data_IF_872406026972
#
_entry.id   IF_872406026972
#
_cell.length_a   1.000
_cell.length_b   1.000
_cell.length_c   1.000
_cell.angle_alpha   90.00
_cell.angle_beta   90.00
_cell.angle_gamma   90.00
#
_symmetry.space_group_name_H-M   'P 1'
#
loop_
_entity.id
_entity.type
_entity.pdbx_description
1 polymer ?
#
# COMPACT_ATOMS: atom_id res chain seq x y z
N UNK A 1 -40.49 -5.89 -6.84
CA UNK A 1 -40.21 -5.65 -5.57
C UNK A 1 -40.97 -4.46 -4.79
N UNK A 2 -42.01 -4.80 -4.05
CA UNK A 2 -43.10 -3.98 -3.16
C UNK A 2 -42.33 -2.71 -2.69
N UNK A 3 -42.88 -1.40 -3.22
CA UNK A 3 -42.37 -0.03 -2.81
C UNK A 3 -41.87 0.01 -1.06
N UNK A 4 -42.37 -0.41 0.14
CA UNK A 4 -42.47 -0.87 1.33
C UNK A 4 -41.25 -1.59 1.92
N UNK A 5 -40.93 -2.80 0.87
CA UNK A 5 -39.40 -3.69 1.31
C UNK A 5 -38.61 -2.60 0.65
N UNK A 6 -38.15 -1.73 -0.56
CA UNK A 6 -37.30 -0.77 -0.75
C UNK A 6 -37.36 0.11 0.66
N UNK A 7 -37.49 0.50 0.91
CA UNK A 7 -37.45 1.59 2.25
C UNK A 7 -37.34 0.65 3.29
N UNK A 8 -37.62 -0.25 3.95
CA UNK A 8 -37.22 -1.18 5.09
C UNK A 8 -35.71 -0.92 4.67
N UNK A 9 -35.26 -1.66 3.58
CA UNK A 9 -33.74 -1.71 3.23
C UNK A 9 -32.71 -1.04 3.02
N UNK A 10 -33.40 0.94 2.65
CA UNK A 10 -32.89 1.54 2.49
C UNK A 10 -32.71 1.75 4.05
N UNK A 11 -33.13 1.93 5.00
CA UNK A 11 -32.94 2.45 6.50
C UNK A 11 -32.57 1.71 7.22
N UNK A 12 -33.01 0.05 6.73
CA UNK A 12 -31.74 -1.22 7.30
C UNK A 12 -30.05 -0.78 6.79
N UNK A 13 -29.96 -0.73 5.78
CA UNK A 13 -28.68 -0.26 5.47
C UNK A 13 -28.03 1.17 5.87
N UNK A 14 -29.06 2.34 5.88
CA UNK A 14 -28.34 3.51 6.37
C UNK A 14 -28.47 3.33 7.54
N UNK A 15 -28.82 2.91 8.47
CA UNK A 15 -28.46 2.33 9.80
C UNK A 15 -27.50 1.66 10.46
N UNK A 16 -27.23 0.72 9.69
CA UNK A 16 -25.64 -0.17 9.64
C UNK A 16 -24.93 0.73 9.38
N UNK A 17 -25.22 1.32 8.35
CA UNK A 17 -24.07 2.00 8.03
C UNK A 17 -23.53 3.21 8.87
N UNK A 18 -24.51 3.80 9.58
CA UNK A 18 -24.21 5.44 10.16
C UNK A 18 -23.81 4.31 11.44
N UNK A 19 -23.85 3.26 12.22
CA UNK A 19 -23.46 2.67 13.20
C UNK A 19 -22.04 2.08 13.14
N UNK A 20 -21.81 1.79 11.96
CA UNK A 20 -20.23 1.42 11.36
C UNK A 20 -19.11 2.49 11.31
N UNK A 21 -19.98 3.46 10.54
CA UNK A 21 -18.87 4.71 10.81
C UNK A 21 -19.07 5.64 11.74
N UNK A 22 -19.83 5.33 12.38
CA UNK A 22 -19.65 6.83 13.79
C UNK A 22 -18.03 6.55 14.75
N UNK A 23 -17.79 7.44 15.15
CA UNK A 23 -16.26 7.33 15.66
C UNK A 23 -15.81 6.59 16.48
N UNK A 24 -16.74 6.21 17.43
CA UNK A 24 -16.85 5.38 18.53
C UNK A 24 -16.88 3.87 18.00
N UNK A 25 -17.71 3.20 16.79
CA UNK A 25 -17.51 1.78 16.25
C UNK A 25 -16.24 0.97 16.42
N UNK A 26 -16.52 -0.36 16.88
CA UNK A 26 -15.78 -0.62 17.08
C UNK A 26 -15.13 -1.83 15.92
N UNK A 27 -16.38 -2.08 15.09
CA UNK A 27 -16.55 -2.73 13.84
C UNK A 27 -15.52 -3.03 13.03
N UNK A 28 -15.11 -1.67 12.47
CA UNK A 28 -14.47 -0.89 11.33
C UNK A 28 -12.87 -1.53 11.56
N UNK A 29 -12.54 -1.64 12.81
CA UNK A 29 -11.14 -2.78 13.97
C UNK A 29 -11.46 -4.11 13.84
N UNK A 30 -12.30 -4.60 14.37
CA UNK A 30 -12.85 -5.89 14.81
C UNK A 30 -13.25 -7.12 13.01
N UNK A 31 -13.59 -6.38 12.58
CA UNK A 31 -13.80 -7.63 11.20
C UNK A 31 -12.46 -7.45 10.59
N UNK A 32 -11.62 -6.43 10.36
CA UNK A 32 -10.22 -6.60 9.41
C UNK A 32 -9.64 -7.54 10.20
N UNK A 33 -8.84 -7.28 11.71
CA UNK A 33 -8.31 -8.25 12.37
C UNK A 33 -8.89 -9.44 12.26
N UNK A 34 -10.10 -9.50 12.92
CA UNK A 34 -10.74 -11.39 12.47
C UNK A 34 -9.87 -12.01 11.17
N UNK A 35 -10.15 -11.26 10.49
CA UNK A 35 -9.59 -11.01 8.51
C UNK A 35 -8.42 -11.60 8.65
N UNK A 36 -7.51 -10.61 9.29
CA UNK A 36 -5.85 -10.85 9.11
C UNK A 36 -5.22 -11.85 9.68
N UNK A 37 -6.11 -12.27 11.02
CA UNK A 37 -5.88 -13.18 12.30
C UNK A 37 -5.57 -14.49 11.72
N UNK A 38 -7.03 -15.04 11.65
CA UNK A 38 -8.06 -16.11 10.97
C UNK A 38 -7.28 -16.46 9.58
N UNK A 39 -6.95 -15.48 8.41
CA UNK A 39 -5.56 -15.64 7.30
C UNK A 39 -4.48 -16.23 8.06
N UNK A 40 -3.64 -15.73 8.66
CA UNK A 40 -2.50 -15.97 9.26
C UNK A 40 -2.60 -17.26 9.88
N UNK A 41 -3.70 -17.32 10.73
CA UNK A 41 -4.13 -18.77 11.61
C UNK A 41 -3.62 -19.77 10.73
N UNK A 42 -4.55 -20.03 9.26
CA UNK A 42 -4.79 -20.56 8.19
C UNK A 42 -3.22 -21.15 7.09
N UNK A 43 -2.41 -20.09 7.18
CA UNK A 43 -1.16 -19.93 6.56
C UNK A 43 -0.45 -21.08 7.51
N UNK A 44 -0.15 -20.68 8.93
CA UNK A 44 0.54 -21.46 9.38
C UNK A 44 -0.01 -23.16 9.39
N UNK A 45 -0.95 -22.81 9.58
CA UNK A 45 -1.35 -24.49 9.99
C UNK A 45 -1.58 -25.24 8.72
N UNK A 46 -1.50 -24.47 7.77
CA UNK A 46 -1.24 -25.04 6.13
C UNK A 46 0.04 -25.31 5.73
N UNK A 47 1.01 -24.80 6.68
CA UNK A 47 2.59 -24.61 6.50
C UNK A 47 2.80 -23.76 5.10
N UNK A 48 1.78 -22.93 4.88
CA UNK A 48 2.05 -21.69 4.05
C UNK A 48 2.80 -20.29 4.38
N UNK A 49 3.67 -19.82 3.54
CA UNK A 49 4.16 -18.95 3.94
C UNK A 49 3.56 -17.59 3.88
N UNK A 50 2.77 -17.27 5.07
CA UNK A 50 2.09 -15.94 4.73
C UNK A 50 2.20 -14.79 3.47
N UNK A 51 3.71 -14.18 3.74
CA UNK A 51 4.50 -13.26 3.09
C UNK A 51 4.79 -13.60 1.43
N UNK A 52 3.92 -14.95 1.27
CA UNK A 52 3.86 -15.58 0.06
C UNK A 52 2.24 -15.29 -0.66
N UNK A 53 1.67 -15.28 0.46
CA UNK A 53 0.08 -15.67 -0.06
C UNK A 53 -0.03 -14.00 -0.78
N UNK A 54 0.21 -14.00 -2.49
CA UNK A 54 -0.15 -12.55 -3.33
C UNK A 54 -1.11 -12.46 -2.97
N UNK A 55 -2.29 -13.30 -3.78
CA UNK A 55 -4.03 -12.45 -3.16
C UNK A 55 -4.23 -12.26 -2.11
N UNK A 56 -3.23 -12.23 -0.91
CA UNK A 56 -4.10 -11.42 0.81
C UNK A 56 -3.61 -10.61 0.50
N UNK A 57 -2.37 -10.22 0.09
CA UNK A 57 -1.45 -9.06 0.01
C UNK A 57 -2.32 -7.84 -0.88
N UNK A 58 -2.49 -8.74 -2.14
CA UNK A 58 -3.34 -7.94 -2.98
C UNK A 58 -4.59 -7.47 -2.58
N UNK A 59 -5.33 -8.28 -1.53
CA UNK A 59 -6.68 -7.83 -1.30
C UNK A 59 -7.04 -6.50 -0.16
N UNK A 60 -5.49 -6.93 0.51
CA UNK A 60 -4.82 -5.72 1.64
C UNK A 60 -4.70 -4.72 0.79
N UNK A 61 -4.04 -4.57 -0.21
CA UNK A 61 -4.12 -3.43 -1.14
C UNK A 61 -5.13 -2.81 -1.63
N UNK A 62 -5.66 -3.27 -2.24
CA UNK A 62 -7.14 -3.09 -2.86
C UNK A 62 -7.71 -2.65 -2.21
N UNK A 63 -8.36 -3.03 -0.69
CA UNK A 63 -9.11 -2.44 0.29
C UNK A 63 -8.45 -1.09 0.14
N UNK A 64 -7.05 -1.12 0.54
CA UNK A 64 -6.68 0.61 1.22
C UNK A 64 -7.24 1.81 0.43
N UNK A 65 -6.65 0.90 -1.15
CA UNK A 65 -6.74 1.72 -1.99
C UNK A 65 -8.28 2.28 -2.33
N UNK A 66 -9.44 1.78 -2.24
CA UNK A 66 -10.35 1.36 -1.96
C UNK A 66 -11.14 2.59 -1.25
N UNK A 67 -11.07 2.12 -0.17
CA UNK A 67 -11.51 2.96 1.17
C UNK A 67 -10.63 4.33 0.73
N UNK A 68 -9.69 4.47 0.87
CA UNK A 68 -8.86 5.73 0.59
C UNK A 68 -9.45 6.47 -0.67
N UNK A 69 -9.46 6.02 -1.94
CA UNK A 69 -10.05 6.60 -2.96
C UNK A 69 -11.38 7.54 -2.11
N UNK A 70 -12.66 6.46 -1.96
CA UNK A 70 -13.96 6.57 -1.30
C UNK A 70 -13.85 7.89 -0.72
N UNK A 71 -12.88 7.40 0.68
CA UNK A 71 -12.57 9.07 1.91
C UNK A 71 -12.06 10.41 1.25
N UNK A 72 -11.09 10.39 -0.33
CA UNK A 72 -10.96 11.32 -0.43
C UNK A 72 -11.98 12.10 -1.64
N UNK A 73 -13.01 11.06 -2.19
CA UNK A 73 -14.01 11.68 -2.71
C UNK A 73 -15.18 12.47 -1.92
N UNK A 74 -15.43 11.80 -1.31
CA UNK A 74 -15.87 12.44 0.02
C UNK A 74 -15.51 14.19 1.13
N UNK A 75 -14.50 13.84 1.10
CA UNK A 75 -13.92 14.66 1.99
C UNK A 75 -14.88 15.08 3.40
N UNK A 76 -15.49 14.25 4.00
CA UNK A 76 -16.56 14.41 4.82
C UNK A 76 -17.15 13.08 5.75
N UNK A 77 -16.12 13.28 6.62
CA UNK A 77 -16.18 11.99 7.90
C UNK A 77 -17.65 11.36 8.20
N UNK A 78 -18.54 12.39 8.26
CA UNK A 78 -19.97 11.97 8.23
C UNK A 78 -20.22 11.45 7.15
N UNK A 79 -20.39 10.98 5.90
CA UNK A 79 -20.59 10.53 4.59
C UNK A 79 -19.43 8.94 5.16
N UNK A 80 -17.97 9.00 5.03
CA UNK A 80 -17.15 7.74 5.31
C UNK A 80 -15.76 8.83 5.97
N UNK A 81 -15.54 8.05 7.00
CA UNK A 81 -14.92 8.51 8.14
C UNK A 81 -13.51 7.59 7.34
N UNK A 82 -12.28 8.62 7.54
CA UNK A 82 -11.11 8.04 7.00
C UNK A 82 -10.60 6.99 7.59
N UNK A 83 -11.07 7.24 8.80
CA UNK A 83 -10.64 5.77 10.26
C UNK A 83 -10.50 4.60 9.71
N UNK A 84 -11.73 4.21 8.48
CA UNK A 84 -12.04 2.87 8.23
C UNK A 84 -11.28 2.51 7.25
N UNK A 85 -10.42 3.05 6.55
CA UNK A 85 -9.19 2.50 5.70
C UNK A 85 -8.04 2.76 7.04
N UNK A 86 -8.01 3.46 7.87
CA UNK A 86 -6.77 3.19 9.32
C UNK A 86 -7.21 1.97 9.36
N UNK A 87 -7.64 1.50 9.93
CA UNK A 87 -9.01 0.18 10.85
C UNK A 87 -8.54 -0.97 10.04
N UNK A 88 -8.68 -0.88 8.94
CA UNK A 88 -8.19 -1.93 7.99
C UNK A 88 -6.72 -2.36 7.48
N UNK A 89 -6.17 -1.76 7.96
CA UNK A 89 -4.76 -1.79 7.73
C UNK A 89 -4.19 -2.39 8.85
N UNK A 90 -4.63 -1.36 9.89
CA UNK A 90 -3.89 -2.11 11.38
C UNK A 90 -3.71 -3.68 11.63
N UNK A 91 -4.74 -4.23 11.40
CA UNK A 91 -4.76 -5.50 11.80
C UNK A 91 -3.87 -6.16 10.97
N UNK A 92 -3.72 -6.05 9.46
CA UNK A 92 -2.86 -6.13 9.00
C UNK A 92 -1.37 -6.10 8.90
N UNK A 93 -1.18 -4.66 9.23
CA UNK A 93 0.29 -4.43 9.19
C UNK A 93 1.18 -5.18 11.55
N UNK A 94 -0.10 -5.06 11.84
CA UNK A 94 0.40 -6.17 13.20
C UNK A 94 0.86 -7.52 12.40
N UNK A 95 0.31 -8.26 12.13
CA UNK A 95 0.38 -9.23 11.22
C UNK A 95 1.38 -9.82 10.55
N UNK A 96 1.97 -8.67 9.30
CA UNK A 96 3.29 -8.34 8.60
C UNK A 96 4.18 -8.01 9.77
N UNK A 97 4.22 -6.99 10.40
CA UNK A 97 5.13 -6.73 11.35
C UNK A 97 5.79 -8.33 12.58
N UNK A 98 4.81 -9.06 12.85
CA UNK A 98 5.17 -10.07 13.39
C UNK A 98 5.70 -11.41 12.99
N UNK A 99 5.39 -11.18 11.62
CA UNK A 99 5.56 -12.17 10.23
C UNK A 99 7.18 -11.88 9.69
N UNK A 100 7.40 -10.35 9.32
CA UNK A 100 8.67 -9.92 9.10
C UNK A 100 9.63 -10.14 10.10
N UNK A 101 9.25 -9.94 11.74
CA UNK A 101 10.22 -10.07 12.98
C UNK A 101 10.69 -11.96 12.69
N UNK A 102 9.81 -12.38 12.92
CA UNK A 102 9.99 -14.16 12.72
C UNK A 102 10.89 -14.76 11.34
N UNK A 103 10.63 -14.07 10.70
CA UNK A 103 11.93 -14.21 9.51
C UNK A 103 13.33 -13.44 9.47
N UNK A 104 13.31 -12.35 10.28
CA UNK A 104 14.42 -11.41 10.14
C UNK A 104 14.47 -10.43 8.97
N UNK A 105 13.39 -10.32 8.57
CA UNK A 105 13.48 -9.30 7.14
C UNK A 105 13.29 -8.03 7.70
N UNK A 106 14.57 -7.60 7.76
CA UNK A 106 14.62 -5.92 8.22
C UNK A 106 14.06 -5.00 7.73
N UNK A 107 14.22 -4.78 6.28
CA UNK A 107 13.47 -3.47 5.46
C UNK A 107 12.26 -3.80 5.47
N UNK A 108 11.24 -4.81 5.47
CA UNK A 108 10.01 -4.98 5.33
C UNK A 108 9.48 -5.04 7.01
N UNK A 109 10.08 -4.94 8.05
CA UNK A 109 9.55 -4.83 9.55
C UNK A 109 9.87 -3.49 9.60
N UNK A 110 10.96 -2.89 9.47
CA UNK A 110 10.43 -1.43 9.10
C UNK A 110 9.50 -0.65 8.23
N UNK A 111 9.10 -0.99 7.17
CA UNK A 111 7.84 -0.79 6.45
C UNK A 111 6.70 -1.00 7.55
N UNK A 112 6.80 -2.17 7.93
CA UNK A 112 5.22 -2.38 8.79
C UNK A 112 5.23 -1.41 10.11
N UNK A 113 6.04 -1.11 10.66
CA UNK A 113 6.34 -0.41 11.97
C UNK A 113 6.28 1.43 11.33
N UNK A 114 6.65 1.68 10.50
CA UNK A 114 6.26 3.30 9.51
C UNK A 114 4.71 3.36 9.35
N UNK A 115 4.24 1.92 8.61
CA UNK A 115 2.84 1.78 8.19
C UNK A 115 2.11 2.37 8.82
N UNK A 116 2.14 1.58 10.20
CA UNK A 116 1.59 1.30 11.29
C UNK A 116 1.24 2.62 12.13
N UNK A 117 2.63 2.61 12.53
CA UNK A 117 2.77 4.49 13.35
C UNK A 117 2.55 5.49 12.73
N UNK A 118 3.15 5.99 11.09
CA UNK A 118 1.83 6.75 10.17
C UNK A 118 0.66 6.85 10.63
N UNK A 119 -0.28 5.47 10.24
CA UNK A 119 -1.44 5.45 10.24
C UNK A 119 -2.10 5.81 11.18
N UNK A 120 -1.43 5.46 12.60
CA UNK A 120 -2.02 5.54 14.33
C UNK A 120 -2.02 7.03 14.29
N UNK A 121 -0.91 7.63 14.10
CA UNK A 121 -0.55 9.35 13.69
C UNK A 121 -1.54 9.82 13.18
N UNK A 122 -1.69 10.02 12.09
CA UNK A 122 -2.85 10.40 11.34
C UNK A 122 -4.58 10.12 11.73
N UNK A 123 -4.11 9.16 12.59
CA UNK A 123 -5.63 8.87 13.19
C UNK A 123 -5.85 9.77 14.31
N UNK A 124 -4.80 10.69 15.09
CA UNK A 124 -4.67 11.08 16.27
C UNK A 124 -4.25 12.81 15.89
N UNK A 125 -3.82 12.89 15.23
CA UNK A 125 -3.22 14.12 14.87
C UNK A 125 -3.92 15.34 13.70
N UNK A 126 -5.03 16.59 14.27
CA UNK A 126 -5.87 17.08 13.61
C UNK A 126 -5.54 17.52 11.82
N UNK A 127 -3.85 18.33 11.69
CA UNK A 127 -3.74 18.30 10.48
C UNK A 127 -3.71 17.11 9.44
N UNK A 128 -3.28 16.11 10.15
CA UNK A 128 -3.50 14.65 8.92
C UNK A 128 -4.63 14.31 9.28
N UNK A 129 -5.67 14.44 9.91
CA UNK A 129 -7.33 14.37 9.55
C UNK A 129 -7.82 15.37 8.38
N UNK A 130 -7.60 16.42 8.89
CA UNK A 130 -7.72 17.99 7.90
C UNK A 130 -7.52 17.20 6.46
N UNK A 131 -6.52 17.02 5.80
CA UNK A 131 -5.25 16.80 5.00
C UNK A 131 -5.77 15.16 4.26
N UNK A 132 -6.84 14.38 4.94
CA UNK A 132 -6.65 12.90 4.78
C UNK A 132 -5.43 12.58 4.21
N UNK A 133 -4.33 12.64 4.95
CA UNK A 133 -2.97 12.04 4.70
C UNK A 133 -2.89 10.43 4.59
N UNK A 134 -3.76 9.54 5.41
CA UNK A 134 -3.93 8.15 5.18
C UNK A 134 -4.26 7.74 3.40
N UNK A 135 -5.29 8.51 3.18
CA UNK A 135 -6.12 8.00 2.29
C UNK A 135 -5.30 8.67 1.32
N UNK A 136 -4.51 9.80 1.28
CA UNK A 136 -3.33 9.65 0.16
C UNK A 136 -2.23 8.88 0.21
N UNK A 137 -1.88 8.58 1.69
CA UNK A 137 -0.83 7.70 1.41
C UNK A 137 -1.17 6.27 1.20
N UNK A 138 -2.75 5.65 1.37
CA UNK A 138 -2.57 4.60 0.66
C UNK A 138 -2.69 4.13 -1.17
N UNK A 139 -2.61 5.78 -1.96
CA UNK A 139 -2.42 6.11 -3.29
C UNK A 139 -0.73 5.31 -3.64
N UNK A 140 0.05 5.24 -2.36
CA UNK A 140 1.32 4.97 -2.63
C UNK A 140 1.18 3.12 -2.73
N UNK A 141 0.25 2.55 -2.62
CA UNK A 141 0.30 0.98 -2.62
C UNK A 141 -0.41 0.63 -3.69
N UNK A 142 -1.14 1.64 -4.71
CA UNK A 142 -1.03 1.32 -6.48
C UNK A 142 -0.06 0.63 -7.21
N UNK A 143 1.10 0.86 -6.77
CA UNK A 143 2.47 0.27 -7.30
C UNK A 143 2.04 -1.53 -7.07
N UNK A 144 1.86 -1.56 -6.40
CA UNK A 144 2.02 -3.47 -5.77
C UNK A 144 1.44 -4.31 -6.42
N UNK A 145 0.34 -3.91 -6.93
CA UNK A 145 -0.60 -5.02 -7.91
C UNK A 145 0.31 -4.84 -9.05
N UNK A 146 1.15 -4.27 -9.73
CA UNK A 146 2.14 -4.06 -11.05
C UNK A 146 3.50 -4.96 -10.27
N UNK A 147 3.88 -4.48 -9.59
CA UNK A 147 5.47 -5.20 -8.73
C UNK A 147 4.74 -7.41 -8.74
N UNK A 148 3.83 -7.33 -8.34
CA UNK A 148 2.89 -9.13 -8.20
C UNK A 148 3.50 -9.21 -9.70
N UNK A 149 2.39 -8.51 -10.64
CA UNK A 149 1.91 -9.12 -12.06
C UNK A 149 3.61 -8.68 -12.03
N UNK A 150 4.81 -7.79 -12.30
CA UNK A 150 6.10 -8.30 -12.67
C UNK A 150 6.66 -9.48 -12.27
N UNK A 151 6.63 -9.91 -11.10
CA UNK A 151 6.95 -10.68 -10.71
C UNK A 151 6.77 -11.65 -10.96
N UNK A 152 5.84 -12.22 -11.34
CA UNK A 152 4.86 -13.33 -12.19
C UNK A 152 5.25 -13.41 -13.77
N UNK A 153 5.35 -12.50 -14.47
CA UNK A 153 5.28 -12.88 -15.58
C UNK A 153 6.90 -12.46 -16.00
N UNK A 154 7.84 -11.95 -15.50
CA UNK A 154 9.36 -11.33 -15.55
C UNK A 154 9.27 -10.84 -16.73
N UNK A 155 8.30 -10.00 -17.44
CA UNK A 155 8.61 -9.19 -18.69
C UNK A 155 9.19 -8.12 -18.50
N UNK A 156 10.19 -7.70 -19.56
CA UNK A 156 10.57 -6.20 -19.22
C UNK A 156 9.84 -5.10 -18.91
N UNK A 157 9.02 -4.86 -20.04
CA UNK A 157 7.42 -3.94 -20.21
C UNK A 157 7.23 -3.70 -19.07
N UNK A 158 6.51 -5.06 -18.33
CA UNK A 158 5.76 -5.17 -17.01
C UNK A 158 6.58 -4.78 -15.81
N UNK A 159 7.54 -5.01 -16.03
CA UNK A 159 8.71 -4.65 -14.85
C UNK A 159 8.93 -3.07 -15.13
N UNK A 160 9.24 -2.40 -16.18
CA UNK A 160 9.28 -0.74 -16.53
C UNK A 160 7.75 -0.21 -16.39
N UNK A 161 6.84 -0.56 -16.68
CA UNK A 161 5.30 -0.05 -15.89
C UNK A 161 5.21 -0.17 -14.62
N UNK A 162 6.02 -0.78 -13.85
CA UNK A 162 6.09 -1.23 -12.58
C UNK A 162 6.87 -0.17 -11.94
N UNK A 163 7.80 -0.17 -12.33
CA UNK A 163 9.21 1.09 -11.61
C UNK A 163 8.67 2.32 -12.08
N UNK A 164 7.76 2.78 -12.74
CA UNK A 164 6.82 4.05 -13.66
C UNK A 164 6.00 4.13 -12.42
N UNK A 165 5.04 3.57 -12.10
CA UNK A 165 4.26 3.90 -10.85
C UNK A 165 4.41 3.93 -9.81
N UNK A 166 6.07 3.22 -9.49
CA UNK A 166 6.44 3.28 -8.02
C UNK A 166 7.20 4.73 -8.39
N UNK A 167 7.74 5.08 -9.11
CA UNK A 167 7.67 6.26 -9.41
C UNK A 167 7.16 7.36 -8.68
N UNK A 168 5.98 7.31 -9.77
CA UNK A 168 4.54 8.42 -9.58
C UNK A 168 4.08 8.25 -7.80
N UNK A 169 3.66 7.30 -7.74
CA UNK A 169 2.68 6.84 -6.61
C UNK A 169 3.99 7.34 -4.54
N UNK A 170 5.52 6.85 -5.14
CA UNK A 170 6.40 6.52 -3.99
C UNK A 170 7.50 7.81 -3.91
N UNK A 171 7.57 8.23 -5.17
CA UNK A 171 9.30 9.00 -5.22
C UNK A 171 8.26 10.85 -5.47
N UNK A 172 7.72 10.70 -6.24
CA UNK A 172 7.06 11.86 -6.46
C UNK A 172 5.99 12.69 -5.20
N UNK A 173 4.91 11.82 -5.40
CA UNK A 173 4.04 12.06 -4.37
C UNK A 173 4.54 12.06 -2.86
N UNK A 174 5.21 10.91 -1.94
CA UNK A 174 5.49 11.45 -0.97
C UNK A 174 5.64 13.02 -0.47
N UNK A 175 7.03 13.31 -1.19
CA UNK A 175 7.01 14.75 -1.26
C UNK A 175 6.23 15.75 -1.00
N UNK A 176 5.47 15.62 -1.89
CA UNK A 176 3.94 16.55 -2.17
C UNK A 176 3.29 16.13 -0.94
N UNK A 177 3.13 15.19 -0.11
CA UNK A 177 2.18 15.07 0.75
C UNK A 177 3.21 15.49 1.85
N UNK A 178 4.44 15.60 2.67
CA UNK A 178 5.40 16.01 2.99
C UNK A 178 5.28 17.77 3.29
N UNK A 179 4.97 17.95 1.84
CA UNK A 179 4.80 19.45 1.83
C UNK A 179 3.62 20.10 2.11
N UNK A 180 2.59 19.54 1.88
CA UNK A 180 1.03 19.95 2.13
C UNK A 180 1.07 19.94 3.60
N UNK A 181 1.60 19.05 4.74
CA UNK A 181 2.01 18.87 6.24
C UNK A 181 2.66 20.17 6.72
N UNK A 182 3.60 20.26 5.47
CA UNK A 182 4.55 21.75 6.51
C UNK A 182 3.64 23.15 5.72
N UNK A 183 2.85 22.99 4.83
CA UNK A 183 2.11 24.05 4.66
C UNK A 183 0.78 24.48 5.42
N UNK A 184 0.89 23.08 6.29
CA UNK A 184 -0.23 23.81 7.54
C UNK A 184 0.40 23.52 8.83
N UNK A 185 1.81 24.17 8.71
CA UNK A 185 2.78 24.31 9.62
C UNK A 185 2.94 23.22 10.56
N UNK A 186 3.23 22.00 10.05
CA UNK A 186 3.77 21.23 10.70
C UNK A 186 5.45 21.79 10.74
N UNK A 187 6.18 21.21 11.39
CA UNK A 187 7.86 21.65 11.46
C UNK A 187 8.39 20.78 11.06
N UNK A 188 9.89 20.91 10.16
CA UNK A 188 10.48 19.98 9.79
C UNK A 188 11.24 18.33 10.86
N UNK A 189 10.91 19.32 12.19
CA UNK A 189 11.23 18.34 13.56
C UNK A 189 10.28 17.94 13.79
N UNK A 190 8.78 17.38 13.55
CA UNK A 190 7.95 16.73 13.51
C UNK A 190 7.95 15.47 13.48
N UNK A 191 7.64 14.72 14.51
CA UNK A 191 7.74 13.65 14.28
C UNK A 191 7.04 12.65 13.36
N UNK A 192 5.91 13.09 13.09
CA UNK A 192 5.27 12.71 11.56
C UNK A 192 6.32 12.79 10.61
N UNK A 193 6.00 14.30 10.22
CA UNK A 193 7.18 14.65 9.18
C UNK A 193 8.50 13.61 8.96
N UNK A 194 9.15 13.55 10.27
CA UNK A 194 10.11 12.48 10.18
C UNK A 194 9.83 11.03 10.03
N UNK A 195 8.79 11.18 10.40
CA UNK A 195 8.40 9.12 10.18
C UNK A 195 7.95 8.86 8.44
N UNK A 196 7.27 10.28 8.04
CA UNK A 196 7.26 10.70 6.70
C UNK A 196 8.98 10.36 5.97
N UNK A 197 9.79 11.19 6.28
CA UNK A 197 10.68 11.21 5.27
C UNK A 197 11.40 10.06 5.45
N UNK A 198 11.40 9.09 7.16
CA UNK A 198 11.75 7.56 6.84
C UNK A 198 11.64 6.60 6.14
N UNK A 199 10.36 6.85 6.26
CA UNK A 199 9.27 5.96 4.53
C UNK A 199 9.58 6.30 3.79
N UNK A 200 9.88 7.62 3.07
CA UNK A 200 10.46 8.09 1.76
C UNK A 200 12.07 7.79 1.73
N UNK A 201 12.49 7.75 3.02
CA UNK A 201 14.23 7.19 3.00
C UNK A 201 14.32 5.60 2.20
N UNK A 202 13.05 4.65 2.94
CA UNK A 202 12.90 3.20 2.67
C UNK A 202 12.60 3.13 1.77
N UNK A 203 11.68 3.82 0.85
CA UNK A 203 11.24 4.10 -0.86
C UNK A 203 11.86 4.42 -1.38
N UNK A 204 13.27 4.86 -1.35
CA UNK A 204 14.70 5.57 -2.29
C UNK A 204 15.07 3.91 -2.05
N UNK A 205 15.40 3.35 -0.89
CA UNK A 205 16.36 2.27 -1.01
C UNK A 205 15.48 1.29 -1.86
N UNK A 206 14.54 0.59 -1.72
CA UNK A 206 13.89 -0.20 -3.24
C UNK A 206 13.97 0.51 -4.44
N UNK A 207 14.04 2.07 -4.39
CA UNK A 207 14.17 2.41 -5.78
C UNK A 207 14.84 2.20 -6.44
N UNK A 208 16.71 2.35 -5.83
CA UNK A 208 17.72 1.71 -5.89
C UNK A 208 17.87 0.52 -6.15
N UNK A 209 17.36 -0.41 -5.68
CA UNK A 209 17.48 -2.15 -5.79
C UNK A 209 17.02 -1.98 -7.42
N UNK A 210 15.50 -1.28 -7.64
CA UNK A 210 15.18 -1.19 -9.10
C UNK A 210 16.22 -0.67 -9.99
N UNK A 211 16.29 0.36 -9.87
CA UNK A 211 17.78 1.23 -10.96
C UNK A 211 18.65 -0.13 -10.73
N UNK A 212 19.49 -1.03 -10.00
CA UNK A 212 20.31 -1.74 -10.30
C UNK A 212 19.52 -2.63 -11.64
N UNK A 213 18.44 -3.36 -11.19
CA UNK A 213 17.78 -4.29 -12.35
C UNK A 213 17.90 -3.85 -13.84
N UNK A 214 17.08 -2.41 -13.57
CA UNK A 214 17.27 -1.70 -14.73
C UNK A 214 18.76 -1.67 -15.37
N UNK A 215 19.48 -0.89 -15.20
CA UNK A 215 20.77 -1.00 -15.26
C UNK A 215 21.25 -2.10 -15.74
N UNK A 216 21.31 -2.87 -14.63
CA UNK A 216 21.83 -4.79 -15.49
C UNK A 216 21.18 -5.62 -16.56
N UNK A 217 19.86 -5.44 -16.77
CA UNK A 217 19.15 -5.93 -18.15
C UNK A 217 19.42 -4.85 -19.12
N UNK A 218 19.49 -3.49 -19.41
CA UNK A 218 20.14 -3.35 -20.80
C UNK A 218 21.30 -3.51 -20.54
N UNK A 219 22.33 -3.47 -19.93
CA UNK A 219 23.85 -3.68 -20.51
C UNK A 219 23.92 -5.25 -20.91
N UNK A 220 22.74 -6.61 -20.06
CA UNK A 220 22.84 -8.06 -21.08
C UNK A 220 22.88 -7.92 -21.91
N UNK A 221 21.28 -7.49 -22.46
CA UNK A 221 20.69 -7.13 -23.62
C UNK A 221 21.67 -6.47 -24.84
N UNK A 222 22.33 -5.40 -23.73
CA UNK A 222 23.58 -4.97 -25.30
C UNK A 222 24.92 -6.17 -26.02
N UNK A 223 25.18 -6.51 -24.66
CA UNK A 223 25.88 -8.10 -24.90
C UNK A 223 25.67 -8.81 -25.87
N UNK A 224 24.23 -9.45 -25.70
CA UNK A 224 23.47 -10.69 -26.71
C UNK A 224 23.33 -9.93 -27.79
N UNK A 225 23.15 -8.65 -28.08
CA UNK A 225 22.80 -8.02 -29.59
C UNK A 225 24.42 -7.58 -30.58
N UNK A 226 25.64 -7.82 -29.70
CA UNK A 226 26.73 -7.97 -30.01
C UNK A 226 27.18 -8.91 -30.39
N UNK A 227 26.80 -10.21 -29.68
CA UNK A 227 27.34 -11.61 -30.19
C UNK A 227 26.27 -12.00 -30.98
N UNK A 228 25.19 -11.51 -31.36
CA UNK A 228 24.49 -12.06 -32.52
C UNK A 228 24.95 -12.05 -33.82
N UNK A 229 24.78 -10.34 -33.85
CA UNK A 229 25.79 -9.72 -35.64
C UNK A 229 27.10 -9.93 -36.07
N UNK A 230 27.91 -10.82 -34.91
CA UNK A 230 29.22 -10.76 -35.11
C UNK A 230 29.61 -12.91 -35.67
N UNK A 231 28.44 -13.36 -35.24
CA UNK A 231 28.18 -14.84 -35.42
C UNK A 231 27.52 -15.08 -37.04
N UNK A 232 26.23 -13.64 -37.57
CA UNK A 232 26.11 -14.04 -38.76
C UNK A 232 26.77 -13.62 -40.08
N UNK A 233 28.08 -12.80 -39.83
CA UNK A 233 29.04 -12.38 -40.68
C UNK A 233 29.91 -12.96 -41.36
N UNK A 234 30.06 -14.54 -40.41
CA UNK A 234 30.73 -15.81 -40.98
C UNK A 234 30.09 -16.56 -41.56
N UNK A 235 29.09 -16.58 -42.43
CA UNK A 235 28.27 -18.01 -43.06
C UNK A 235 28.60 -17.29 -44.57
N UNK A 236 28.91 -16.39 -44.82
CA UNK A 236 28.70 -15.41 -46.09
C UNK A 236 30.01 -15.66 -47.28
N UNK A 237 30.70 -16.71 -46.94
CA UNK A 237 31.46 -17.39 -48.00
C UNK A 237 31.28 -18.72 -48.74
#
# INVERSE_FOLDING_TARGET
MNQDTATMLQESLTSAWSSYNAPDAIAPFIIPLILWTTAYAYARHSQFSFHKWETLHNLHNLGAIVLGIISLYYQDDTRFNERIGILWSVGYFVIDIIDCSLRGDGPYLLHGILCLGLGLANYTHPVCRHLRTNSKAALCELSNPFMHWAKRTRQPLQFLLFVTVFTLCRIVWIPIMIQECRNEGMDWQHPIVLAVIGFYALNWFWYFKMGKILVEGLFMSAKKGKQTKHGDSKKAK
#
